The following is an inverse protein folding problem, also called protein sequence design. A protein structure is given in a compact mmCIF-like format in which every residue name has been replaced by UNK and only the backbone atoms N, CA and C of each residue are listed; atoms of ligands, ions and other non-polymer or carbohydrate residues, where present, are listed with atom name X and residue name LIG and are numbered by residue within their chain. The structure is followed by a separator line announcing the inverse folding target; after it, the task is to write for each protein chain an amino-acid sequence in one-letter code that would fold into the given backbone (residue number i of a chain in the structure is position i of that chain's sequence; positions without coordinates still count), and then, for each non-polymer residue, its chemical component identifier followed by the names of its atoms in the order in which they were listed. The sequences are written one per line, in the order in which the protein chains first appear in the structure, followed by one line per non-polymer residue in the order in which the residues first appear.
data_IF_176793459447
#
_entry.id   IF_176793459447
#
_cell.length_a   1.000
_cell.length_b   1.000
_cell.length_c   1.000
_cell.angle_alpha   90.00
_cell.angle_beta   90.00
_cell.angle_gamma   90.00
#
_symmetry.space_group_name_H-M   'P 1'
#
loop_
_entity.id
_entity.type
_entity.pdbx_description
1 polymer ?
#
# COMPACT_ATOMS: atom_id res chain seq x y z
N UNK A 1 -24.15 4.80 65.48
CA UNK A 1 -23.05 3.78 64.30
C UNK A 1 -23.67 3.26 63.09
N UNK A 2 -24.73 2.47 63.62
CA UNK A 2 -25.70 2.03 62.27
C UNK A 2 -25.80 2.29 61.52
N UNK A 3 -26.10 3.37 61.28
CA UNK A 3 -26.76 4.28 59.94
C UNK A 3 -25.60 4.43 58.92
N UNK A 4 -24.16 5.17 59.39
CA UNK A 4 -23.28 5.54 58.70
C UNK A 4 -22.72 4.56 58.13
N UNK A 5 -22.75 3.19 59.04
CA UNK A 5 -22.10 1.72 58.38
C UNK A 5 -22.94 1.57 56.57
N UNK A 6 -24.23 1.54 57.07
CA UNK A 6 -24.82 0.87 56.05
C UNK A 6 -24.97 2.09 55.01
N UNK A 7 -24.92 3.54 54.94
CA UNK A 7 -24.50 4.19 53.77
C UNK A 7 -23.04 3.71 53.34
N UNK A 8 -21.95 3.36 54.58
CA UNK A 8 -20.79 3.50 53.11
C UNK A 8 -20.65 1.94 52.37
N UNK A 9 -21.34 0.93 53.13
CA UNK A 9 -21.58 -0.27 52.29
C UNK A 9 -22.24 -0.01 51.02
N UNK A 10 -23.29 0.86 51.11
CA UNK A 10 -23.89 1.07 49.75
C UNK A 10 -23.47 1.84 48.74
N UNK A 11 -22.27 2.82 49.33
CA UNK A 11 -21.69 3.49 48.58
C UNK A 11 -20.52 2.71 48.22
N UNK A 12 -19.78 1.85 48.54
CA UNK A 12 -19.32 0.73 48.07
C UNK A 12 -19.94 -0.11 47.06
N UNK A 13 -21.13 -0.66 47.36
CA UNK A 13 -21.67 -1.28 46.39
C UNK A 13 -22.29 -0.60 45.11
N UNK A 14 -22.27 0.75 44.73
CA UNK A 14 -22.22 1.22 43.67
C UNK A 14 -21.47 1.68 42.93
N UNK A 15 -19.84 1.59 43.59
CA UNK A 15 -18.58 2.17 43.17
C UNK A 15 -18.40 0.78 42.56
N UNK A 16 -18.38 -0.51 42.67
CA UNK A 16 -18.54 -1.97 41.98
C UNK A 16 -19.35 -2.15 40.93
N UNK A 17 -20.52 -2.10 41.38
CA UNK A 17 -21.36 -2.43 40.33
C UNK A 17 -21.51 -1.35 38.77
N UNK A 18 -21.51 -0.10 39.06
CA UNK A 18 -20.82 0.69 38.01
C UNK A 18 -19.99 0.08 37.17
N UNK A 19 -18.90 -0.34 37.09
CA UNK A 19 -18.02 -0.99 36.00
C UNK A 19 -18.97 -2.13 35.44
N UNK A 20 -19.37 -3.22 35.93
CA UNK A 20 -20.69 -4.30 35.67
C UNK A 20 -21.65 -3.57 34.46
N UNK A 21 -21.88 -3.08 34.51
CA UNK A 21 -23.22 -2.49 33.81
C UNK A 21 -22.47 -1.55 32.08
N UNK A 22 -21.40 -1.57 32.11
CA UNK A 22 -21.18 -0.74 31.58
C UNK A 22 -20.45 -1.90 29.70
N UNK A 23 -20.61 -2.91 30.39
CA UNK A 23 -20.01 -3.91 29.59
C UNK A 23 -21.06 -4.64 28.44
N UNK A 24 -22.27 -4.02 28.35
CA UNK A 24 -23.24 -4.31 27.88
C UNK A 24 -24.01 -3.69 26.70
N UNK A 25 -22.97 -2.73 25.96
CA UNK A 25 -22.91 -1.63 24.89
C UNK A 25 -21.79 -2.05 24.17
N UNK A 26 -21.52 -3.02 23.39
CA UNK A 26 -20.74 -2.76 21.94
C UNK A 26 -21.11 -3.62 20.97
N UNK A 27 -22.53 -3.28 20.52
CA UNK A 27 -22.91 -3.28 19.11
C UNK A 27 -21.83 -3.16 17.93
N UNK A 28 -21.40 -3.86 17.25
CA UNK A 28 -20.28 -3.84 16.32
C UNK A 28 -19.10 -4.27 16.79
N UNK A 29 -18.54 -4.93 17.46
CA UNK A 29 -17.46 -6.02 16.83
C UNK A 29 -17.91 -7.32 16.42
N UNK A 30 -17.83 -7.73 14.87
CA UNK A 30 -18.52 -8.89 14.42
C UNK A 30 -17.01 -9.79 14.49
N UNK A 31 -17.16 -11.10 15.64
CA UNK A 31 -16.22 -11.69 16.16
C UNK A 31 -16.57 -13.10 14.38
N UNK A 32 -15.31 -14.04 14.23
CA UNK A 32 -15.54 -15.20 13.64
C UNK A 32 -16.10 -15.91 14.73
N UNK A 33 -17.20 -16.16 14.83
CA UNK A 33 -17.92 -17.50 15.86
C UNK A 33 -17.68 -18.60 14.75
N UNK A 34 -17.23 -19.52 16.15
CA UNK A 34 -16.40 -20.77 15.53
C UNK A 34 -17.56 -21.32 16.04
N UNK A 35 -18.58 -22.19 15.25
CA UNK A 35 -20.34 -22.95 14.99
C UNK A 35 -20.09 -23.97 15.62
N UNK A 36 -18.57 -24.41 16.24
CA UNK A 36 -18.30 -25.77 17.15
C UNK A 36 -18.55 -25.60 18.51
N UNK A 37 -19.13 -26.07 19.46
CA UNK A 37 -19.51 -26.23 20.60
C UNK A 37 -18.41 -26.49 20.84
N UNK A 38 -17.44 -25.72 22.20
CA UNK A 38 -16.60 -26.56 22.83
C UNK A 38 -16.84 -27.64 23.31
N UNK A 39 -15.55 -28.58 23.62
CA UNK A 39 -15.61 -30.07 23.95
C UNK A 39 -15.73 -30.06 25.42
N UNK A 40 -15.46 -29.01 26.38
CA UNK A 40 -15.29 -29.22 27.65
C UNK A 40 -16.39 -28.37 28.36
N UNK A 41 -17.65 -28.51 29.01
CA UNK A 41 -18.67 -27.64 29.57
C UNK A 41 -17.96 -26.19 30.02
N UNK A 42 -17.17 -26.34 30.79
CA UNK A 42 -15.53 -25.02 31.37
C UNK A 42 -15.01 -24.65 30.06
N UNK A 43 -15.60 -24.69 29.13
CA UNK A 43 -14.38 -23.63 27.90
C UNK A 43 -15.03 -22.74 26.73
N UNK A 44 -14.90 -21.89 26.48
CA UNK A 44 -15.79 -20.84 26.04
C UNK A 44 -15.46 -21.52 24.53
N UNK A 45 -16.82 -21.06 23.89
CA UNK A 45 -16.21 -20.83 22.24
C UNK A 45 -15.86 -19.99 21.21
N UNK A 46 -15.52 -19.28 22.20
CA UNK A 46 -14.42 -17.76 21.64
C UNK A 46 -13.28 -17.91 22.19
N UNK A 47 -12.68 -17.96 21.24
CA UNK A 47 -11.10 -17.68 21.50
C UNK A 47 -10.55 -16.46 21.13
N UNK A 48 -10.25 -15.86 22.41
CA UNK A 48 -9.88 -14.59 22.78
C UNK A 48 -7.96 -14.47 22.52
N UNK A 49 -7.55 -13.70 21.80
CA UNK A 49 -6.33 -13.47 22.01
C UNK A 49 -5.60 -12.66 23.24
N UNK A 50 -5.08 -13.41 24.23
CA UNK A 50 -4.53 -12.14 25.53
C UNK A 50 -4.51 -11.25 25.40
N UNK A 51 -3.73 -10.23 24.66
CA UNK A 51 -3.46 -9.00 24.80
C UNK A 51 -5.04 -8.00 24.51
N UNK A 52 -5.73 -8.44 24.08
CA UNK A 52 -6.81 -7.48 23.40
C UNK A 52 -7.50 -6.84 24.62
N UNK A 53 -7.92 -7.35 25.90
CA UNK A 53 -8.48 -6.71 26.57
C UNK A 53 -7.43 -5.72 27.43
N UNK A 54 -6.46 -5.69 27.06
CA UNK A 54 -5.00 -4.54 27.44
C UNK A 54 -5.26 -3.20 26.45
N UNK A 55 -5.99 -2.00 26.40
CA UNK A 55 -6.19 -0.74 25.90
C UNK A 55 -4.59 -0.45 26.01
N UNK A 56 -3.73 -1.23 25.00
CA UNK A 56 -2.08 -0.69 25.65
C UNK A 56 -2.20 0.56 24.84
N UNK A 57 -1.56 1.60 25.56
CA UNK A 57 -0.94 3.05 25.00
C UNK A 57 -0.11 2.56 23.45
N UNK A 58 0.66 1.66 23.86
CA UNK A 58 1.52 0.93 22.86
C UNK A 58 0.64 0.73 21.64
N UNK A 59 -0.64 0.37 21.53
CA UNK A 59 -1.27 0.43 20.05
C UNK A 59 -2.35 1.38 19.42
N UNK A 60 -1.62 2.86 20.18
CA UNK A 60 -2.60 4.03 19.18
C UNK A 60 -2.72 3.85 17.83
N UNK A 61 -3.76 3.78 17.18
CA UNK A 61 -3.60 4.30 15.60
C UNK A 61 -3.07 5.19 15.25
N UNK A 62 -2.36 4.25 14.24
CA UNK A 62 -0.99 5.68 13.52
C UNK A 62 -1.29 5.02 12.29
N UNK A 63 -1.47 6.18 11.15
CA UNK A 63 -1.24 5.92 9.34
C UNK A 63 -0.20 5.49 9.28
N UNK A 64 -0.08 4.26 8.75
CA UNK A 64 1.02 2.76 8.09
C UNK A 64 2.31 4.32 7.59
N UNK A 65 1.74 4.96 6.79
CA UNK A 65 2.81 5.63 5.78
C UNK A 65 3.59 6.96 7.01
N UNK A 66 2.72 7.61 7.44
CA UNK A 66 3.34 8.45 8.76
C UNK A 66 4.38 7.86 9.93
N UNK A 67 4.04 6.32 10.00
CA UNK A 67 5.31 5.68 10.61
C UNK A 67 6.80 5.69 9.64
N UNK A 68 6.55 5.35 8.51
CA UNK A 68 7.49 5.46 7.77
C UNK A 68 8.61 6.55 7.67
N UNK A 69 7.58 7.57 7.40
CA UNK A 69 8.23 9.15 7.08
C UNK A 69 8.93 9.89 8.39
N UNK A 70 8.05 8.78 9.69
CA UNK A 70 9.05 9.78 10.47
C UNK A 70 10.18 8.95 10.83
N UNK A 71 10.32 7.61 10.17
CA UNK A 71 12.03 7.19 10.33
C UNK A 71 12.77 6.98 9.59
N UNK A 72 12.35 7.59 8.91
CA UNK A 72 13.03 7.33 6.99
C UNK A 72 14.50 8.56 7.23
N UNK A 73 13.99 9.88 7.80
CA UNK A 73 14.98 10.85 8.16
C UNK A 73 16.68 10.61 9.04
N UNK A 74 16.41 9.24 9.26
CA UNK A 74 17.15 8.96 9.91
C UNK A 74 18.55 8.07 9.43
N UNK A 75 18.24 7.67 8.14
CA UNK A 75 18.40 6.72 7.31
C UNK A 75 18.42 7.06 5.99
N UNK A 76 18.27 8.16 5.19
CA UNK A 76 18.34 8.79 3.76
C UNK A 76 19.11 7.93 3.28
N UNK A 77 20.38 7.59 3.46
CA UNK A 77 21.31 6.95 2.16
C UNK A 77 21.88 5.23 2.09
N UNK A 78 21.00 5.15 3.43
CA UNK A 78 20.96 3.33 3.69
C UNK A 78 20.08 2.92 2.39
N UNK A 79 20.39 1.44 1.96
CA UNK A 79 19.88 1.09 1.04
C UNK A 79 18.40 0.53 1.88
N UNK A 80 17.40 1.03 1.15
CA UNK A 80 15.86 0.35 1.92
C UNK A 80 15.18 -0.82 0.88
N UNK A 81 15.06 -0.92 -0.17
CA UNK A 81 14.65 -1.96 -0.87
C UNK A 81 15.71 -2.30 -2.11
N UNK A 82 15.62 -3.84 -2.68
CA UNK A 82 16.34 -4.51 -3.24
C UNK A 82 14.94 -5.46 -4.61
N UNK A 83 15.57 -5.01 -5.65
CA UNK A 83 14.63 -5.92 -6.37
C UNK A 83 15.63 -6.73 -6.88
N UNK A 84 14.74 -8.48 -6.76
CA UNK A 84 15.77 -9.46 -7.61
C UNK A 84 14.76 -10.13 -8.58
N UNK A 85 15.82 -10.40 -9.45
CA UNK A 85 15.05 -11.27 -10.76
C UNK A 85 16.00 -12.45 -10.73
N UNK A 86 15.46 -13.51 -10.72
CA UNK A 86 15.68 -14.81 -10.74
C UNK A 86 17.21 -14.87 -9.81
N UNK A 87 16.91 -14.42 -8.60
CA UNK A 87 17.85 -14.31 -7.30
C UNK A 87 19.56 -13.44 -7.27
N UNK A 88 19.01 -12.78 -8.43
CA UNK A 88 20.45 -11.52 -8.70
C UNK A 88 19.77 -10.57 -8.42
N UNK A 89 20.17 -9.45 -7.62
CA UNK A 89 19.82 -8.44 -7.83
C UNK A 89 19.58 -7.55 -8.67
N UNK A 90 18.79 -6.54 -8.87
CA UNK A 90 18.30 -6.08 -10.67
C UNK A 90 18.66 -4.66 -9.91
N UNK A 91 17.92 -3.88 -9.11
CA UNK A 91 17.21 -2.51 -8.89
C UNK A 91 17.73 -2.24 -7.19
N UNK A 92 18.19 -1.48 -7.35
CA UNK A 92 18.44 -0.64 -5.74
C UNK A 92 17.95 0.65 -5.35
N UNK A 93 17.50 0.88 -4.22
CA UNK A 93 17.21 2.11 -3.70
C UNK A 93 17.12 2.28 -2.42
N UNK A 94 17.60 3.16 -2.47
CA UNK A 94 18.18 4.15 -0.45
C UNK A 94 16.58 4.55 0.07
N UNK A 95 16.52 4.60 1.43
CA UNK A 95 15.64 5.33 1.89
C UNK A 95 15.32 6.91 1.26
N UNK A 96 15.79 7.95 1.02
CA UNK A 96 16.01 9.06 0.97
C UNK A 96 15.18 9.24 -0.70
N UNK A 97 16.21 8.26 -1.20
CA UNK A 97 15.28 8.09 -2.94
C UNK A 97 13.79 7.69 -3.15
N UNK A 98 13.46 6.89 -2.64
CA UNK A 98 11.98 5.81 -2.52
C UNK A 98 11.31 6.97 -1.92
N UNK A 99 11.30 7.48 -0.60
CA UNK A 99 10.62 8.27 -0.06
C UNK A 99 10.25 9.51 -1.16
N UNK A 100 11.26 9.85 -1.06
CA UNK A 100 11.38 11.23 -1.97
C UNK A 100 10.13 10.65 -3.65
N UNK A 101 10.65 9.79 -4.31
CA UNK A 101 9.85 8.99 -5.32
C UNK A 101 8.35 8.79 -5.11
N UNK A 102 8.06 8.50 -3.50
CA UNK A 102 6.41 8.44 -3.14
C UNK A 102 5.94 9.96 -3.05
N UNK A 103 6.54 10.53 -2.57
CA UNK A 103 6.09 12.03 -2.43
C UNK A 103 5.96 12.53 -4.06
N UNK A 104 6.45 12.30 -5.14
CA UNK A 104 6.44 12.82 -6.39
C UNK A 104 5.64 12.25 -7.16
N UNK A 105 5.36 10.67 -6.76
CA UNK A 105 4.31 10.27 -7.17
C UNK A 105 2.99 10.63 -6.73
N UNK A 106 3.03 10.74 -5.63
CA UNK A 106 1.19 11.14 -4.87
C UNK A 106 1.29 12.73 -5.69
N UNK A 107 2.32 13.26 -5.59
CA UNK A 107 1.52 14.63 -6.33
C UNK A 107 1.18 14.59 -7.78
N UNK A 108 1.71 13.35 -8.29
CA UNK A 108 1.32 13.15 -9.76
C UNK A 108 0.02 13.00 -10.24
N UNK A 109 -0.01 11.78 -9.16
CA UNK A 109 -1.90 11.56 -9.13
C UNK A 109 -2.86 12.43 -9.12
N UNK A 110 -2.62 13.86 -8.38
CA UNK A 110 -3.51 14.88 -8.61
C UNK A 110 -3.39 15.88 -9.22
N UNK A 111 -1.79 16.31 -10.00
CA UNK A 111 -2.04 17.47 -10.52
C UNK A 111 -1.40 16.79 -12.37
N UNK A 112 -0.97 15.96 -12.77
CA UNK A 112 -0.61 15.60 -13.83
C UNK A 112 -1.16 15.67 -15.39
N UNK A 113 -0.24 16.71 -15.97
CA UNK A 113 -1.10 17.48 -17.00
C UNK A 113 -2.53 18.01 -16.75
N UNK A 114 -3.02 18.25 -15.48
CA UNK A 114 -3.96 19.39 -15.52
C UNK A 114 -5.04 18.17 -15.49
N UNK A 115 -4.82 16.83 -15.15
CA UNK A 115 -5.46 15.51 -15.24
C UNK A 115 -5.50 15.07 -13.42
N UNK A 116 -6.62 14.87 -13.09
CA UNK A 116 -6.07 14.02 -11.90
C UNK A 116 -7.12 12.25 -11.89
N UNK A 117 -6.95 11.71 -11.27
CA UNK A 117 -7.36 10.36 -10.73
C UNK A 117 -8.91 10.96 -10.45
N UNK A 118 -10.14 10.63 -11.14
CA UNK A 118 -11.45 10.94 -11.17
C UNK A 118 -12.09 10.09 -9.61
N UNK A 119 -12.91 11.46 -8.89
CA UNK A 119 -13.84 10.18 -7.88
C UNK A 119 -14.83 9.88 -8.72
N UNK A 120 -14.98 8.87 -8.40
CA UNK A 120 -16.84 8.51 -8.72
C UNK A 120 -17.28 7.87 -7.61
N UNK A 121 -18.82 7.77 -7.62
CA UNK A 121 -19.65 7.07 -6.78
C UNK A 121 -20.08 5.72 -7.26
N UNK A 122 -20.25 5.02 -6.48
CA UNK A 122 -20.32 3.42 -6.29
C UNK A 122 -21.19 3.23 -5.33
N UNK A 123 -22.12 2.15 -5.82
CA UNK A 123 -23.28 1.86 -4.61
C UNK A 123 -22.77 0.95 -3.73
N UNK A 124 -21.84 2.00 -2.71
CA UNK A 124 -21.08 1.74 -1.87
C UNK A 124 -21.10 2.13 -0.17
N UNK A 125 -21.11 1.28 0.80
CA UNK A 125 -21.19 1.84 2.13
C UNK A 125 -19.90 2.91 2.35
N UNK A 126 -18.96 1.78 2.60
CA UNK A 126 -17.41 2.10 2.24
C UNK A 126 -16.99 3.45 1.50
N UNK A 127 -16.53 4.31 2.41
CA UNK A 127 -15.59 5.51 2.10
C UNK A 127 -17.01 6.60 1.64
N UNK A 128 -18.27 6.44 1.98
CA UNK A 128 -19.33 7.25 1.81
C UNK A 128 -19.77 6.74 0.22
N UNK A 129 -19.01 5.46 -0.50
CA UNK A 129 -19.69 5.51 -2.04
C UNK A 129 -18.53 5.78 -2.61
N UNK A 130 -17.55 7.22 -2.57
CA UNK A 130 -16.74 8.19 -3.31
C UNK A 130 -15.41 7.15 -3.23
N UNK A 131 -15.01 7.28 -4.66
CA UNK A 131 -13.44 6.44 -4.33
C UNK A 131 -12.83 7.33 -5.83
N UNK A 132 -11.52 7.36 -5.45
CA UNK A 132 -10.98 7.40 -6.49
C UNK A 132 -9.96 6.11 -6.81
N UNK A 133 -9.88 5.30 -7.66
CA UNK A 133 -9.37 4.06 -8.20
C UNK A 133 -7.70 4.14 -8.84
N UNK A 134 -6.96 3.65 -8.46
CA UNK A 134 -5.76 3.77 -8.66
C UNK A 134 -5.23 1.99 -9.24
N UNK A 135 -5.50 1.48 -10.11
CA UNK A 135 -5.36 -0.34 -10.64
C UNK A 135 -3.75 -0.44 -10.61
N UNK A 136 -3.66 -1.62 -9.96
CA UNK A 136 -2.14 -1.81 -10.08
C UNK A 136 -2.36 -3.33 -10.26
N UNK A 137 -1.72 -3.78 -11.67
CA UNK A 137 -1.64 -5.19 -12.24
C UNK A 137 0.14 -5.46 -12.87
N UNK A 138 0.52 -6.21 -11.54
CA UNK A 138 1.95 -6.28 -11.96
C UNK A 138 2.67 -7.06 -10.80
N UNK A 139 3.84 -7.43 -11.00
CA UNK A 139 4.69 -7.93 -10.19
C UNK A 139 5.19 -7.56 -9.53
N UNK A 140 5.97 -7.78 -8.66
CA UNK A 140 6.13 -7.31 -6.89
C UNK A 140 7.18 -5.87 -7.44
N UNK A 141 7.44 -4.93 -7.24
CA UNK A 141 9.07 -4.09 -7.58
C UNK A 141 8.71 -3.10 -6.65
N UNK A 142 9.89 -2.47 -6.53
CA UNK A 142 9.91 -0.96 -5.86
C UNK A 142 8.93 -0.04 -6.73
N UNK A 143 8.03 -0.02 -7.80
CA UNK A 143 7.79 0.96 -8.26
C UNK A 143 6.16 0.37 -8.21
N UNK A 144 6.00 -0.66 -7.68
CA UNK A 144 4.59 -1.39 -7.46
C UNK A 144 4.38 -0.74 -5.84
N UNK A 145 5.55 -0.65 -4.89
CA UNK A 145 5.75 -0.34 -3.42
C UNK A 145 5.19 1.68 -3.27
N UNK A 146 5.85 1.96 -4.30
CA UNK A 146 5.94 3.48 -4.80
C UNK A 146 4.64 3.64 -5.01
N UNK A 147 3.85 2.86 -6.09
CA UNK A 147 2.63 3.10 -6.12
C UNK A 147 1.42 3.17 -5.53
N UNK A 148 1.77 2.20 -4.39
CA UNK A 148 0.74 1.93 -3.57
C UNK A 148 1.02 3.22 -2.05
N UNK A 149 2.18 3.18 -1.48
CA UNK A 149 2.04 4.68 -0.81
C UNK A 149 1.97 5.67 -1.19
N UNK A 150 1.96 5.92 -2.49
CA UNK A 150 2.00 7.26 -2.86
C UNK A 150 0.33 7.21 -3.25
N UNK A 151 -0.29 6.91 -3.21
CA UNK A 151 -1.50 6.40 -3.11
C UNK A 151 -2.45 6.79 -2.43
N UNK A 152 -2.12 5.97 -1.17
CA UNK A 152 -2.23 6.53 0.33
C UNK A 152 -2.00 7.44 0.55
N UNK A 153 -0.82 8.67 0.11
CA UNK A 153 -0.83 10.13 0.52
C UNK A 153 -2.03 10.81 -0.26
N UNK A 154 -2.34 10.21 -0.95
CA UNK A 154 -3.28 11.09 -2.48
C UNK A 154 -4.84 10.89 -1.45
N UNK A 155 -4.73 10.42 -0.74
CA UNK A 155 -6.40 9.80 -0.70
C UNK A 155 -7.03 8.76 -1.89
N UNK A 156 -6.41 7.99 -2.50
CA UNK A 156 -6.13 7.24 -3.55
C UNK A 156 -6.49 5.64 -3.24
N UNK A 157 -7.11 5.10 -3.33
CA UNK A 157 -7.60 3.79 -2.89
C UNK A 157 -7.08 2.72 -4.16
N UNK A 158 -6.11 2.34 -3.74
CA UNK A 158 -5.59 1.04 -4.67
C UNK A 158 -6.62 0.19 -5.14
N UNK A 159 -6.49 -0.47 -6.05
CA UNK A 159 -7.38 -1.87 -6.59
C UNK A 159 -5.90 -2.71 -7.43
N UNK A 160 -5.61 -3.84 -6.08
CA UNK A 160 -4.34 -4.55 -6.48
C UNK A 160 -5.32 -5.66 -6.99
N UNK A 161 -4.42 -6.10 -8.26
CA UNK A 161 -4.82 -7.63 -9.16
C UNK A 161 -3.61 -8.37 -8.98
N UNK A 162 -3.52 -9.50 -8.97
CA UNK A 162 -2.79 -10.64 -8.23
C UNK A 162 -2.51 -10.54 -10.28
N UNK A 163 -0.55 -10.58 -10.43
CA UNK A 163 -0.24 -11.07 -11.88
C UNK A 163 -0.54 -11.67 -12.79
N UNK A 164 -1.09 -13.27 -12.30
CA UNK A 164 -1.37 -14.47 -12.36
C UNK A 164 -2.94 -14.70 -12.86
N UNK A 165 -3.68 -13.88 -12.50
CA UNK A 165 -4.57 -13.84 -13.08
C UNK A 165 -5.14 -13.17 -14.37
N UNK A 166 -5.99 -14.41 -15.23
CA UNK A 166 -6.21 -14.06 -16.66
C UNK A 166 -6.71 -12.84 -17.00
N UNK A 167 -6.34 -12.72 -18.61
CA UNK A 167 -6.58 -11.61 -18.85
C UNK A 167 -8.29 -11.57 -19.11
N UNK A 168 -8.85 -12.40 -18.98
CA UNK A 168 -10.61 -12.32 -18.68
C UNK A 168 -11.26 -11.78 -17.86
N UNK A 169 -10.39 -12.32 -16.18
CA UNK A 169 -10.53 -11.86 -14.84
C UNK A 169 -10.25 -10.47 -14.76
N UNK A 170 -9.16 -9.99 -15.24
CA UNK A 170 -8.62 -8.32 -15.51
C UNK A 170 -9.57 -7.58 -16.36
N UNK A 171 -10.01 -7.78 -17.54
CA UNK A 171 -11.15 -6.79 -18.47
C UNK A 171 -11.95 -7.05 -17.45
N UNK A 172 -12.91 -8.12 -16.63
CA UNK A 172 -13.97 -7.98 -15.90
C UNK A 172 -14.05 -7.27 -14.84
N UNK A 173 -12.76 -7.00 -13.74
CA UNK A 173 -12.43 -6.39 -12.91
C UNK A 173 -12.69 -5.12 -13.27
N UNK A 174 -11.51 -4.53 -14.51
CA UNK A 174 -11.98 -3.47 -15.04
C UNK A 174 -13.08 -2.20 -15.29
N UNK A 175 -14.02 -3.44 -16.44
CA UNK A 175 -15.03 -2.83 -16.48
C UNK A 175 -16.03 -2.99 -15.18
N UNK A 176 -16.01 -3.30 -14.39
CA UNK A 176 -16.34 -3.45 -13.12
C UNK A 176 -16.39 -2.40 -12.47
N UNK A 177 -15.62 -1.58 -12.03
CA UNK A 177 -15.43 -0.55 -11.30
C UNK A 177 -14.88 0.37 -12.08
N UNK A 178 -14.85 0.46 -13.53
CA UNK A 178 -14.54 1.59 -14.71
C UNK A 178 -13.30 2.21 -14.82
N UNK A 179 -12.21 1.33 -14.33
CA UNK A 179 -10.76 2.24 -13.49
C UNK A 179 -10.27 2.95 -14.94
N UNK A 180 -9.98 4.20 -14.75
CA UNK A 180 -9.21 4.64 -15.65
C UNK A 180 -7.54 4.78 -15.37
N UNK A 181 -7.54 4.51 -14.52
CA UNK A 181 -5.54 5.04 -14.18
C UNK A 181 -5.47 3.13 -14.03
N UNK A 182 -3.91 2.61 -14.13
CA UNK A 182 -3.71 1.25 -14.40
C UNK A 182 -2.25 1.21 -14.29
N UNK A 183 -1.39 1.10 -13.36
CA UNK A 183 -0.03 0.62 -13.10
C UNK A 183 -0.03 -0.85 -13.73
N UNK A 184 0.59 -1.10 -14.14
CA UNK A 184 1.46 -2.36 -14.90
C UNK A 184 2.38 -3.06 -15.48
N UNK A 185 3.00 -3.81 -15.64
CA UNK A 185 4.61 -3.92 -15.82
C UNK A 185 4.19 -3.98 -17.68
N UNK A 186 5.60 -3.65 -18.07
CA UNK A 186 5.45 -3.61 -19.63
C UNK A 186 5.25 -4.31 -20.25
N UNK A 187 5.36 -5.76 -19.65
CA UNK A 187 5.24 -7.04 -20.99
C UNK A 187 3.79 -7.23 -20.84
N UNK A 188 2.93 -6.76 -20.04
CA UNK A 188 1.27 -6.99 -19.75
C UNK A 188 0.60 -5.99 -21.15
N UNK A 189 1.32 -4.96 -21.42
CA UNK A 189 0.19 -4.08 -21.69
C UNK A 189 -0.09 -4.29 -23.35
N UNK A 190 1.14 -4.96 -24.12
CA UNK A 190 0.57 -5.45 -25.49
C UNK A 190 -0.59 -6.52 -25.20
N UNK A 191 -0.77 -7.58 -24.27
CA UNK A 191 -1.69 -8.47 -24.22
C UNK A 191 -2.88 -7.73 -24.16
N UNK A 192 -3.13 -6.50 -23.04
CA UNK A 192 -3.85 -5.66 -22.44
C UNK A 192 -4.48 -5.13 -24.02
N UNK A 193 -4.26 -4.43 -24.87
CA UNK A 193 -4.36 -3.75 -25.30
C UNK A 193 -4.93 -4.09 -26.77
N UNK A 194 -4.17 -5.37 -26.75
CA UNK A 194 -4.79 -6.82 -27.91
C UNK A 194 -6.71 -6.19 -27.33
N UNK A 195 -7.23 -5.91 -26.46
CA UNK A 195 -8.49 -6.29 -26.15
C UNK A 195 -8.94 -4.74 -25.87
N UNK A 196 -8.32 -3.77 -26.16
CA UNK A 196 -8.97 -2.27 -25.95
C UNK A 196 -10.14 -2.10 -26.38
N UNK A 197 -10.48 -2.70 -27.12
CA UNK A 197 -12.51 -2.48 -27.38
C UNK A 197 -13.32 -2.83 -26.85
N UNK A 198 -12.87 -3.81 -25.44
CA UNK A 198 -13.58 -4.25 -24.47
C UNK A 198 -13.11 -3.32 -23.20
N UNK A 199 -12.39 -2.40 -23.18
CA UNK A 199 -11.95 -1.84 -22.23
C UNK A 199 -12.39 0.10 -22.27
N UNK A 200 -13.54 0.39 -22.22
CA UNK A 200 -13.92 1.69 -23.01
C UNK A 200 -13.62 2.67 -21.65
N UNK A 201 -13.17 2.65 -20.11
CA UNK A 201 -12.98 2.98 -19.33
C UNK A 201 -11.50 3.72 -19.24
N UNK A 202 -11.03 2.84 -19.73
CA UNK A 202 -9.12 2.26 -18.97
C UNK A 202 -8.38 3.40 -20.21
N UNK A 203 -8.14 5.05 -19.05
CA UNK A 203 -7.31 5.88 -20.31
C UNK A 203 -5.70 6.18 -19.64
N UNK A 204 -5.21 5.87 -18.99
CA UNK A 204 -3.82 6.34 -18.30
C UNK A 204 -3.36 4.89 -17.98
N UNK A 205 -2.32 4.15 -18.43
CA UNK A 205 -1.64 3.22 -18.60
C UNK A 205 -0.16 3.67 -17.88
N UNK A 206 0.52 3.42 -16.17
CA UNK A 206 1.53 3.82 -16.41
C UNK A 206 2.30 2.46 -15.98
N UNK A 207 3.30 2.49 -16.47
CA UNK A 207 4.36 1.05 -16.75
C UNK A 207 5.68 1.08 -15.35
N UNK A 208 5.52 0.07 -14.54
CA UNK A 208 6.08 -0.17 -13.41
C UNK A 208 7.16 -0.76 -13.90
N UNK A 209 7.79 -1.12 -14.49
CA UNK A 209 9.05 -1.40 -14.44
C UNK A 209 10.36 -0.36 -14.59
N UNK A 210 11.19 -0.50 -14.13
CA UNK A 210 12.03 0.81 -13.97
C UNK A 210 13.60 0.86 -14.94
N UNK A 211 13.24 1.60 -15.91
CA UNK A 211 13.78 1.87 -17.15
C UNK A 211 15.33 2.42 -16.17
N UNK A 212 15.42 3.80 -15.58
CA UNK A 212 16.85 4.11 -15.09
C UNK A 212 17.04 3.03 -14.13
N UNK A 213 17.97 2.26 -14.43
CA UNK A 213 19.29 1.13 -13.32
C UNK A 213 19.91 2.41 -12.55
N UNK A 214 20.32 1.57 -11.27
CA UNK A 214 21.70 2.19 -10.22
C UNK A 214 22.51 1.06 -9.94
N UNK A 215 23.51 0.59 -10.12
CA UNK A 215 23.90 -0.32 -9.71
C UNK A 215 24.78 -0.03 -8.27
N UNK A 216 25.44 -1.24 -7.62
CA UNK A 216 26.14 -1.26 -6.09
C UNK A 216 28.02 -0.93 -6.64
N UNK A 217 28.42 -0.09 -6.12
CA UNK A 217 29.87 0.13 -6.45
C UNK A 217 30.57 -0.56 -4.93
N UNK A 218 31.40 -1.52 -5.40
CA UNK A 218 31.51 -2.42 -3.82
C UNK A 218 33.06 -1.44 -3.90
N UNK A 219 33.37 -0.60 -2.62
CA UNK A 219 34.50 -0.20 -2.81
C UNK A 219 35.59 -1.24 -1.96
N UNK A 220 36.24 -2.49 -2.64
CA UNK A 220 36.97 -3.23 -2.21
C UNK A 220 37.76 -4.04 -3.42
N UNK A 221 38.07 -2.28 -4.19
CA UNK A 221 39.64 -2.64 -4.64
C UNK A 221 41.11 -1.24 -4.76
N UNK A 222 41.02 -0.99 -3.76
CA UNK A 222 42.44 -0.31 -2.67
C UNK A 222 43.37 -1.77 -2.19
N UNK A 223 44.38 -1.98 -2.75
CA UNK A 223 45.47 -2.22 -1.92
C UNK A 223 46.20 -1.21 -1.31
N UNK A 224 46.77 -2.04 0.08
CA UNK A 224 47.55 -1.01 0.48
C UNK A 224 47.93 0.41 1.42
N UNK A 225 47.81 -0.18 2.80
CA UNK A 225 48.07 0.82 4.06
C UNK A 225 48.39 2.09 3.97
N UNK A 226 47.29 2.28 5.07
CA UNK A 226 47.89 2.80 6.70
C UNK A 226 46.92 2.55 7.86
N UNK A 227 47.41 2.28 8.79
CA UNK A 227 46.37 2.54 9.80
C UNK A 227 45.78 3.75 10.49
N UNK A 228 44.82 3.88 11.06
CA UNK A 228 43.91 4.25 12.53
C UNK A 228 42.68 3.35 12.62
N UNK A 229 42.38 3.44 13.66
CA UNK A 229 41.47 2.84 14.27
C UNK A 229 40.31 4.03 14.93
N UNK A 230 39.10 3.61 14.70
CA UNK A 230 37.78 4.01 15.35
C UNK A 230 36.65 4.17 14.90
N UNK A 231 35.80 3.25 15.00
CA UNK A 231 34.54 3.25 15.24
C UNK A 231 33.39 3.30 14.02
N UNK A 232 31.94 2.64 14.47
CA UNK A 232 30.66 2.19 13.60
C UNK A 232 30.79 1.60 12.39
N UNK A 233 30.54 0.03 12.41
CA UNK A 233 29.81 -0.64 11.43
C UNK A 233 28.73 0.05 10.66
N UNK A 234 29.09 1.22 9.27
CA UNK A 234 28.20 1.46 8.65
C UNK A 234 28.72 1.45 6.70
N UNK A 235 28.82 0.58 6.21
CA UNK A 235 29.43 0.81 5.04
C UNK A 235 28.57 1.62 4.03
N UNK A 236 28.87 3.25 4.03
CA UNK A 236 28.60 3.81 2.92
C UNK A 236 28.80 3.08 1.66
N UNK A 237 27.49 2.30 1.21
CA UNK A 237 27.53 2.31 -0.26
C UNK A 237 27.27 3.28 -1.38
N UNK A 238 28.45 2.89 -2.00
CA UNK A 238 27.82 4.09 -3.29
C UNK A 238 27.08 3.63 -4.22
N UNK A 239 26.23 4.10 -4.67
CA UNK A 239 25.61 3.99 -5.94
C UNK A 239 26.87 3.95 -7.10
N UNK A 240 26.38 3.53 -8.53
CA UNK A 240 27.09 3.70 -9.55
C UNK A 240 26.40 4.83 -10.58
N UNK A 241 26.70 5.56 -11.47
CA UNK A 241 25.89 6.44 -12.84
C UNK A 241 24.73 5.48 -12.68
N UNK A 242 23.26 6.52 -12.94
CA UNK A 242 22.49 5.67 -13.87
C UNK A 242 22.56 5.13 -14.88
N UNK A 243 22.39 3.78 -15.18
CA UNK A 243 22.46 3.12 -17.11
C UNK A 243 20.85 3.03 -17.29
N UNK A 244 20.82 3.07 -18.39
CA UNK A 244 19.16 2.76 -19.12
C UNK A 244 19.10 1.17 -19.48
N UNK A 245 17.84 0.57 -19.05
CA UNK A 245 17.74 -0.65 -19.91
C UNK A 245 17.18 -0.46 -21.43
N UNK A 246 17.98 -0.13 -21.94
CA UNK A 246 17.63 -0.12 -23.86
C UNK A 246 16.82 -0.95 -24.32
N UNK A 247 16.26 -2.01 -24.00
CA UNK A 247 15.85 -2.72 -24.33
C UNK A 247 14.21 -2.56 -23.58
N UNK A 248 14.24 -2.20 -22.82
CA UNK A 248 12.74 -1.77 -22.15
C UNK A 248 12.43 -0.72 -22.88
N UNK A 249 13.36 0.40 -22.40
CA UNK A 249 13.27 2.15 -23.57
C UNK A 249 12.63 1.40 -24.57
N UNK A 250 13.46 0.70 -25.67
CA UNK A 250 13.06 0.56 -27.27
C UNK A 250 11.55 -0.01 -27.10
N UNK A 251 11.25 -0.99 -26.32
CA UNK A 251 9.91 -1.81 -26.17
C UNK A 251 9.17 -0.84 -25.92
N UNK A 252 9.28 -0.01 -24.95
CA UNK A 252 8.11 1.03 -24.45
C UNK A 252 8.08 1.73 -25.47
N UNK A 253 9.16 2.81 -26.05
CA UNK A 253 8.60 3.60 -27.25
C UNK A 253 7.87 3.10 -28.51
N UNK A 254 8.08 1.81 -29.03
CA UNK A 254 7.56 0.91 -29.60
C UNK A 254 6.21 0.95 -29.35
N UNK A 255 6.01 0.57 -28.21
CA UNK A 255 4.33 0.68 -27.68
C UNK A 255 4.01 1.93 -27.71
N UNK A 256 4.76 3.03 -27.38
CA UNK A 256 3.91 4.32 -27.12
C UNK A 256 3.88 4.62 -28.73
N UNK A 257 4.43 4.47 -30.11
CA UNK A 257 4.26 5.02 -31.20
C UNK A 257 2.64 4.15 -31.73
N UNK A 258 2.86 2.50 -31.18
CA UNK A 258 1.36 1.90 -32.00
C UNK A 258 0.28 2.57 -30.69
N UNK A 259 0.16 3.08 -29.56
CA UNK A 259 -0.45 3.85 -28.92
C UNK A 259 -0.59 5.47 -29.73
N UNK A 260 0.33 6.03 -30.96
CA UNK A 260 -0.19 7.50 -30.71
C UNK A 260 -1.41 7.68 -31.60
N UNK A 261 -2.23 6.76 -31.84
CA UNK A 261 -3.59 6.68 -32.71
C UNK A 261 -4.76 6.24 -31.71
N UNK A 262 -4.43 6.21 -30.81
CA UNK A 262 -5.60 5.21 -29.32
C UNK A 262 -5.80 6.99 -28.32
N UNK A 263 -6.89 7.13 -28.23
CA UNK A 263 -7.17 7.87 -26.64
C UNK A 263 -6.16 7.50 -25.38
N UNK A 264 -5.67 6.52 -25.42
CA UNK A 264 -5.08 6.39 -24.34
C UNK A 264 -3.80 6.58 -23.90
N UNK A 265 -3.30 7.22 -22.70
CA UNK A 265 -2.02 7.66 -22.64
C UNK A 265 -0.88 6.85 -22.04
N UNK A 266 0.22 6.13 -22.45
CA UNK A 266 1.12 5.13 -21.86
C UNK A 266 2.50 6.39 -21.24
N UNK A 267 2.19 6.14 -19.90
CA UNK A 267 3.48 7.27 -19.43
C UNK A 267 4.42 5.89 -18.22
N UNK A 268 5.65 6.31 -18.11
CA UNK A 268 6.57 6.03 -17.67
C UNK A 268 6.91 6.32 -16.61
N UNK A 269 7.07 5.47 -15.52
CA UNK A 269 6.81 5.82 -13.77
C UNK A 269 7.63 7.25 -13.49
N UNK A 270 9.33 6.63 -14.01
CA UNK A 270 10.08 7.95 -13.74
C UNK A 270 10.00 9.29 -14.16
N UNK A 271 9.04 9.38 -15.74
CA UNK A 271 8.37 10.43 -16.05
C UNK A 271 7.11 11.02 -15.12
N UNK A 272 6.73 10.96 -13.95
CA UNK A 272 6.28 11.25 -13.88
C UNK A 272 6.36 12.56 -12.58
N UNK A 273 8.02 12.43 -11.84
CA UNK A 273 8.95 13.39 -11.49
C UNK A 273 9.15 14.79 -11.64
N UNK A 274 8.67 14.72 -12.44
CA UNK A 274 9.08 16.40 -13.15
C UNK A 274 8.81 17.31 -11.86
N UNK A 275 7.78 17.18 -11.03
CA UNK A 275 7.22 17.71 -9.70
C UNK A 275 8.18 17.42 -8.61
N UNK A 276 9.44 17.98 -8.25
CA UNK A 276 10.15 17.50 -6.83
C UNK A 276 9.52 18.54 -5.81
N UNK A 277 8.34 17.17 -5.39
CA UNK A 277 7.38 18.06 -4.31
C UNK A 277 7.97 17.32 -2.69
N UNK A 278 8.59 18.07 -2.14
CA UNK A 278 9.51 17.96 -0.62
C UNK A 278 8.53 18.09 0.29
N UNK A 279 7.07 18.60 0.33
CA UNK A 279 6.04 18.28 1.25
C UNK A 279 5.02 17.32 1.57
N UNK A 280 6.02 16.28 2.89
CA UNK A 280 4.90 15.25 3.20
C UNK A 280 3.10 15.65 3.49
N UNK A 281 2.37 15.12 3.04
CA UNK A 281 0.94 15.16 3.87
C UNK A 281 0.08 14.55 3.28
N UNK A 282 -0.59 13.69 4.11
CA UNK A 282 -1.45 12.68 4.23
C UNK A 282 -2.86 13.31 3.63
N UNK A 283 -3.14 12.72 2.61
CA UNK A 283 -4.68 13.32 2.38
C UNK A 283 -6.05 12.95 3.37
N UNK A 284 -6.09 11.68 4.04
CA UNK A 284 -7.13 11.00 4.83
C UNK A 284 -6.19 9.80 5.38
N UNK A 285 -6.29 10.32 6.58
CA UNK A 285 -5.77 9.46 7.79
C UNK A 285 -6.66 8.78 8.35
N UNK A 286 -8.12 8.80 8.41
CA UNK A 286 -8.92 8.14 8.61
C UNK A 286 -8.96 6.71 9.06
N UNK A 287 -8.86 6.16 10.43
CA UNK A 287 -8.81 4.67 10.90
C UNK A 287 -9.53 3.86 9.15
N UNK A 288 -10.71 4.12 9.56
CA UNK A 288 -11.29 3.14 8.41
C UNK A 288 -11.88 3.64 6.85
N UNK A 289 -11.15 4.67 6.13
CA UNK A 289 -10.82 5.22 5.05
C UNK A 289 -10.11 3.60 4.51
N UNK A 290 -10.86 3.00 3.75
CA UNK A 290 -11.18 2.07 2.65
C UNK A 290 -9.63 2.71 1.73
N UNK A 291 -7.96 1.91 1.96
CA UNK A 291 -7.19 2.66 1.26
C UNK A 291 -6.70 1.97 -0.10
N UNK A 292 -7.02 0.09 0.19
CA UNK A 292 -6.83 -0.62 -0.61
C UNK A 292 -7.83 -1.56 -0.58
N UNK A 293 -7.93 -2.23 -2.24
CA UNK A 293 -9.27 -3.17 -2.45
C UNK A 293 -7.99 -4.20 -3.55
N UNK A 294 -8.28 -5.49 -2.44
CA UNK A 294 -7.20 -6.64 -2.58
C UNK A 294 -8.39 -7.72 -3.64
N UNK A 295 -8.24 -8.00 -4.97
CA UNK A 295 -8.92 -8.89 -5.51
C UNK A 295 -8.32 -10.35 -5.30
N UNK A 296 -9.16 -11.05 -4.67
CA UNK A 296 -8.73 -12.62 -4.57
C UNK A 296 -9.78 -13.76 -5.00
N UNK A 297 -9.00 -14.79 -5.82
CA UNK A 297 -9.91 -15.84 -5.97
C UNK A 297 -10.88 -16.38 -5.37
N UNK A 298 -12.25 -15.88 -5.64
CA UNK A 298 -13.67 -16.69 -3.97
C UNK A 298 -13.87 -17.83 -4.64
N UNK A 299 -14.20 -18.85 -4.11
CA UNK A 299 -14.65 -20.09 -3.92
C UNK A 299 -15.71 -20.57 -5.44
N UNK A 300 -16.50 -19.06 -5.49
CA UNK A 300 -17.14 -18.69 -6.72
C UNK A 300 -16.70 -18.81 -7.70
N UNK A 301 -15.78 -19.01 -7.97
CA UNK A 301 -15.04 -18.64 -9.71
C UNK A 301 -15.11 -17.40 -9.84
N UNK A 302 -15.47 -16.18 -9.62
CA UNK A 302 -15.29 -14.95 -9.79
C UNK A 302 -14.61 -14.65 -8.48
N UNK A 303 -13.53 -13.56 -8.82
CA UNK A 303 -12.81 -12.64 -8.05
C UNK A 303 -13.39 -12.07 -7.61
N UNK A 304 -13.26 -11.41 -6.10
CA UNK A 304 -13.85 -10.51 -4.95
C UNK A 304 -12.95 -9.50 -4.47
N UNK A 305 -13.37 -8.43 -4.47
CA UNK A 305 -12.17 -7.16 -4.25
C UNK A 305 -12.55 -7.07 -2.63
N UNK A 306 -11.49 -7.53 -1.84
CA UNK A 306 -11.61 -7.44 -0.60
C UNK A 306 -10.95 -5.87 0.01
N UNK A 307 -12.00 -5.32 0.59
CA UNK A 307 -11.52 -3.67 1.21
C UNK A 307 -10.64 -3.78 2.34
N UNK A 308 -9.92 -3.21 2.25
CA UNK A 308 -8.91 -2.72 3.53
C UNK A 308 -8.54 -1.39 3.72
N UNK A 309 -8.89 -0.95 4.98
CA UNK A 309 -9.05 0.18 5.91
C UNK A 309 -7.70 0.64 6.23
N UNK A 310 -6.75 1.73 6.57
CA UNK A 310 -6.01 2.30 6.83
C UNK A 310 -5.71 1.47 8.62
N UNK A 311 -6.92 1.49 9.18
CA UNK A 311 -6.80 0.27 10.38
C UNK A 311 -6.66 -0.82 10.01
N UNK A 312 -7.06 -1.74 8.94
CA UNK A 312 -6.63 -2.80 8.75
C UNK A 312 -5.42 -3.34 8.48
N UNK A 313 -4.64 -2.08 7.62
CA UNK A 313 -3.28 -2.03 7.28
C UNK A 313 -2.13 -2.15 8.84
N UNK A 314 -2.66 -1.36 9.73
CA UNK A 314 -2.02 -1.03 10.62
C UNK A 314 -1.63 -2.12 11.74
N UNK A 315 -3.17 -2.46 12.08
CA UNK A 315 -3.04 -4.00 12.40
C UNK A 315 -2.11 -5.12 11.92
N UNK A 316 -1.48 -4.88 11.37
CA UNK A 316 -0.50 -5.94 10.51
C UNK A 316 0.76 -5.44 10.73
N UNK A 317 1.27 -4.56 11.54
CA UNK A 317 2.75 -4.40 12.16
C UNK A 317 2.73 -4.34 13.46
#
# INVERSE_FOLDING_TARGET
MGKVFTIYVFVIYLIYIRPNVSQFTSEYEGYSEICEKATNENESCVYCMKDHKRKSSKYVYKHIVRMFFEKHTLNNNKIALIEHQCGEPQNYMTYGNFFKKVLSFSNSLNTYEGSNIPEKIYNEEMNNGKFKLLGIYGSNSINWLVADLGAMLSGVTTLVMHSKFSMDVIVDILNETKLEWLCLDLDLVECLMARRNELPHLKNLIILDIVAKQGMINSNNEKEKKKSNLKSNGQDIRLSPIEYDKDKLEKFNALKEKFHNCERRLILFDGLDKTKSTNFNIINEDPDFVTSIVYTSGTSGKPGGVMLSNKNLFNQL
#
